data_IF_883834058255
#
_entry.id   IF_883834058255
#
_cell.length_a   1.000
_cell.length_b   1.000
_cell.length_c   1.000
_cell.angle_alpha   90.00
_cell.angle_beta   90.00
_cell.angle_gamma   90.00
#
_symmetry.space_group_name_H-M   'P 1'
#
loop_
_entity.id
_entity.type
_entity.pdbx_description
1 polymer ?
#
# COMPACT_ATOMS: atom_id res chain seq x y z
N UNK A 1 -0.43 -10.22 -6.04
CA UNK A 1 -1.92 -10.18 -6.70
C UNK A 1 -2.51 -9.01 -5.15
N UNK A 2 -3.25 -8.09 -5.64
CA UNK A 2 -3.03 -7.13 -4.57
C UNK A 2 -4.83 -7.72 -3.82
N UNK A 3 -5.12 -7.16 -2.82
CA UNK A 3 -6.28 -7.64 -1.88
C UNK A 3 -6.93 -6.16 -1.85
N UNK A 4 -8.48 -6.45 -1.56
CA UNK A 4 -9.38 -5.34 -1.46
C UNK A 4 -9.85 -5.75 -0.48
N UNK A 5 -10.04 -4.55 1.15
CA UNK A 5 -10.75 -4.73 1.53
C UNK A 5 -12.30 -4.37 1.82
N UNK A 6 -12.86 -4.77 2.20
CA UNK A 6 -14.34 -4.44 2.80
C UNK A 6 -14.32 -3.49 4.32
N UNK A 7 -14.63 -2.26 4.36
CA UNK A 7 -14.87 -1.49 5.52
C UNK A 7 -15.94 -0.82 5.81
N UNK A 8 -16.04 -1.10 7.15
CA UNK A 8 -17.57 -0.62 7.82
C UNK A 8 -17.54 1.08 7.96
N UNK A 9 -18.76 1.16 8.23
CA UNK A 9 -19.05 2.75 8.20
C UNK A 9 -18.04 3.74 9.38
N UNK A 10 -17.56 2.79 10.68
CA UNK A 10 -16.49 2.72 11.52
C UNK A 10 -15.54 2.62 10.94
N UNK A 11 -14.67 2.75 9.73
CA UNK A 11 -13.45 2.27 9.35
C UNK A 11 -12.72 1.56 9.66
N UNK A 12 -13.31 0.22 10.06
CA UNK A 12 -13.14 -1.27 10.51
C UNK A 12 -12.65 -2.19 9.04
N UNK A 13 -11.86 -2.50 8.92
CA UNK A 13 -11.77 -4.14 7.95
C UNK A 13 -12.79 -5.40 8.27
N UNK A 14 -13.36 -5.54 7.44
CA UNK A 14 -14.52 -6.53 7.68
C UNK A 14 -14.15 -7.66 7.12
N UNK A 15 -14.11 -7.59 5.85
CA UNK A 15 -13.07 -8.92 4.85
C UNK A 15 -12.69 -8.06 3.78
N UNK A 16 -11.43 -9.36 3.39
CA UNK A 16 -10.52 -9.26 2.20
C UNK A 16 -10.83 -10.48 1.49
N UNK A 17 -10.84 -9.60 -0.10
CA UNK A 17 -10.95 -10.40 -1.26
C UNK A 17 -9.63 -10.38 -1.91
N UNK A 18 -9.98 -11.40 -3.23
CA UNK A 18 -8.55 -11.23 -3.82
C UNK A 18 -9.20 -10.81 -4.77
N UNK A 19 -8.42 -9.38 -5.30
CA UNK A 19 -8.64 -8.55 -6.49
C UNK A 19 -8.99 -9.77 -7.85
N UNK A 20 -10.16 -9.54 -8.45
CA UNK A 20 -10.64 -10.23 -10.10
C UNK A 20 -10.55 -9.65 -10.80
N UNK A 21 -10.78 -7.85 -10.89
CA UNK A 21 -10.58 -7.29 -12.04
C UNK A 21 -12.04 -7.57 -12.78
N UNK A 22 -13.01 -7.66 -12.48
CA UNK A 22 -14.29 -7.86 -13.31
C UNK A 22 -15.00 -6.51 -13.38
N UNK A 23 -15.06 -5.73 -13.52
CA UNK A 23 -16.13 -4.27 -12.70
C UNK A 23 -15.39 -3.52 -12.56
N UNK A 24 -15.10 -2.73 -14.31
CA UNK A 24 -14.42 -1.47 -14.27
C UNK A 24 -14.94 0.12 -13.52
N UNK A 25 -15.61 -0.29 -13.56
CA UNK A 25 -17.11 0.93 -13.07
C UNK A 25 -16.82 0.73 -10.76
N UNK A 26 -16.53 -0.19 -11.07
CA UNK A 26 -16.18 -0.30 -9.11
C UNK A 26 -15.15 0.17 -8.44
N UNK A 27 -15.40 1.26 -7.27
CA UNK A 27 -14.66 1.45 -7.08
C UNK A 27 -13.99 0.97 -6.07
N UNK A 28 -12.70 0.15 -5.71
CA UNK A 28 -12.04 -0.43 -4.49
C UNK A 28 -11.52 -0.25 -3.18
N UNK A 29 -11.47 -0.32 -2.31
CA UNK A 29 -10.21 -0.10 -1.48
C UNK A 29 -9.17 -1.23 -1.46
N UNK A 30 -7.81 -1.01 -2.19
CA UNK A 30 -7.00 -1.40 -2.44
C UNK A 30 -6.10 -1.65 -1.39
N UNK A 31 -5.45 -2.89 -0.29
CA UNK A 31 -5.05 -2.75 0.38
C UNK A 31 -3.28 -2.17 -0.09
N UNK A 32 -2.60 -1.72 0.77
CA UNK A 32 -1.50 -0.99 0.46
C UNK A 32 -0.16 -2.00 0.63
N UNK A 33 -0.23 -2.75 2.01
CA UNK A 33 0.12 -3.71 2.93
C UNK A 33 1.04 -2.96 3.81
N UNK A 34 0.78 -1.77 4.07
CA UNK A 34 1.37 -0.79 5.39
C UNK A 34 0.45 -1.24 5.97
N UNK A 35 1.39 -1.36 7.53
CA UNK A 35 0.57 -1.93 8.75
C UNK A 35 1.19 -1.64 9.97
N UNK A 36 0.32 -0.48 10.76
CA UNK A 36 0.73 0.05 12.20
C UNK A 36 0.52 -1.49 13.20
N UNK A 37 1.37 -1.63 14.07
CA UNK A 37 0.97 -2.62 14.76
C UNK A 37 1.80 -2.87 16.28
N UNK A 38 1.32 -2.93 17.45
CA UNK A 38 2.00 -3.08 18.56
C UNK A 38 3.20 -4.40 18.36
N UNK A 39 4.20 -3.97 19.17
CA UNK A 39 5.17 -4.70 18.84
C UNK A 39 5.23 -6.38 19.23
N UNK A 40 4.97 -6.03 20.62
CA UNK A 40 5.10 -7.35 21.30
C UNK A 40 4.03 -8.36 20.52
N UNK A 41 2.61 -8.05 20.51
CA UNK A 41 1.58 -8.41 19.58
C UNK A 41 1.96 -9.27 18.78
N UNK A 42 3.20 -7.96 17.80
CA UNK A 42 3.18 -8.75 16.42
C UNK A 42 4.50 -9.79 16.86
N UNK A 43 5.50 -10.22 17.64
CA UNK A 43 6.25 -10.81 18.01
C UNK A 43 5.39 -12.43 18.42
N UNK A 44 4.44 -11.78 19.20
CA UNK A 44 3.71 -13.53 19.60
C UNK A 44 2.95 -14.28 18.46
N UNK A 45 2.60 -13.41 17.33
CA UNK A 45 1.88 -14.18 16.59
C UNK A 45 2.94 -14.32 15.22
N UNK A 46 3.97 -13.98 15.13
CA UNK A 46 4.96 -14.32 14.33
C UNK A 46 5.56 -15.89 14.68
N UNK A 47 6.11 -15.61 16.06
CA UNK A 47 6.11 -16.67 16.91
C UNK A 47 4.73 -18.31 17.25
N UNK A 48 3.86 -17.61 17.27
CA UNK A 48 2.81 -18.87 16.85
C UNK A 48 2.83 -19.41 15.67
N UNK A 49 3.05 -18.52 14.56
CA UNK A 49 2.75 -19.09 13.01
C UNK A 49 4.40 -19.58 12.71
N UNK A 50 5.38 -19.73 13.19
CA UNK A 50 6.67 -19.81 13.03
C UNK A 50 6.80 -21.43 13.73
N UNK A 51 5.55 -21.87 14.59
CA UNK A 51 5.22 -23.47 15.28
C UNK A 51 4.51 -24.05 14.18
N UNK A 52 4.13 -23.36 13.25
CA UNK A 52 3.25 -24.17 11.80
C UNK A 52 4.19 -25.19 11.17
N UNK A 53 3.40 -26.06 11.01
CA UNK A 53 4.35 -27.14 9.52
C UNK A 53 4.83 -26.42 8.33
N UNK A 54 3.70 -25.64 8.25
CA UNK A 54 4.19 -24.50 6.85
C UNK A 54 3.71 -23.05 7.09
N UNK A 55 4.35 -22.30 7.53
CA UNK A 55 4.55 -21.17 7.89
C UNK A 55 4.42 -20.14 7.00
N UNK A 56 2.54 -18.97 6.84
CA UNK A 56 2.69 -17.94 6.04
C UNK A 56 3.63 -16.88 5.84
N UNK A 57 3.63 -16.21 4.25
CA UNK A 57 4.41 -15.01 4.80
C UNK A 57 4.03 -13.96 5.73
N UNK A 58 4.91 -13.15 5.96
CA UNK A 58 4.22 -12.31 7.06
C UNK A 58 3.15 -11.18 6.80
N UNK A 59 3.04 -10.81 5.21
CA UNK A 59 1.73 -9.92 4.97
C UNK A 59 0.56 -10.45 4.93
N UNK A 60 0.76 -12.23 4.77
CA UNK A 60 -0.78 -13.13 4.57
C UNK A 60 -0.97 -12.89 6.09
N UNK A 61 -0.14 -13.18 6.94
CA UNK A 61 -0.79 -13.06 8.44
C UNK A 61 -1.48 -11.94 8.70
N UNK A 62 -0.46 -10.69 8.36
CA UNK A 62 -1.12 -9.83 8.73
C UNK A 62 -2.60 -9.22 8.06
N UNK A 63 -2.50 -9.49 6.73
CA UNK A 63 -4.00 -9.44 6.19
C UNK A 63 -5.12 -10.30 6.65
N UNK A 64 -4.73 -11.54 6.73
CA UNK A 64 -5.84 -12.23 7.93
C UNK A 64 -6.04 -11.91 9.39
N UNK A 65 -5.25 -11.42 10.28
CA UNK A 65 -5.04 -10.79 11.22
C UNK A 65 -5.94 -9.47 11.26
N UNK A 66 -5.67 -8.78 10.12
CA UNK A 66 -6.39 -7.24 9.97
C UNK A 66 -7.93 -7.47 10.04
N UNK A 67 -8.53 -8.69 9.25
CA UNK A 67 -9.75 -9.32 9.37
C UNK A 67 -10.41 -9.78 10.79
N UNK A 68 -9.40 -10.34 11.30
CA UNK A 68 -9.85 -11.61 12.63
C UNK A 68 -10.16 -9.95 13.80
N UNK A 69 -8.69 -8.79 13.80
CA UNK A 69 -9.09 -7.78 15.11
C UNK A 69 -9.58 -6.67 14.39
N UNK A 70 -10.72 -6.96 13.38
CA UNK A 70 -11.32 -5.35 13.03
C UNK A 70 -10.41 -4.43 12.81
N UNK A 71 -9.26 -4.44 12.50
CA UNK A 71 -8.71 -3.59 11.96
C UNK A 71 -8.44 -2.03 11.36
N UNK A 72 -8.24 -1.13 11.78
CA UNK A 72 -8.90 0.31 11.39
C UNK A 72 -8.20 0.45 10.55
N UNK A 73 -9.23 0.93 9.12
CA UNK A 73 -8.28 0.94 8.01
C UNK A 73 -8.07 2.46 8.09
N UNK A 74 -6.88 3.35 7.62
CA UNK A 74 -6.99 4.57 7.18
C UNK A 74 -6.89 4.50 5.55
N UNK A 75 -7.54 5.25 5.10
CA UNK A 75 -7.73 5.44 3.64
C UNK A 75 -6.90 6.73 3.31
N UNK A 76 -5.88 6.15 2.13
CA UNK A 76 -4.65 6.91 1.70
C UNK A 76 -5.17 7.42 0.55
N UNK A 77 -5.57 8.89 0.07
CA UNK A 77 -6.29 9.42 -1.14
C UNK A 77 -5.09 9.82 -1.99
N UNK A 78 -3.76 9.96 -1.93
CA UNK A 78 -2.64 10.29 -2.33
C UNK A 78 -1.87 9.56 -3.65
N UNK A 79 -0.63 9.92 -4.03
CA UNK A 79 -0.28 9.26 -4.93
C UNK A 79 -0.21 8.04 -5.03
N UNK A 80 -0.36 6.57 -5.59
CA UNK A 80 0.58 5.66 -5.34
C UNK A 80 0.55 4.86 -6.37
N UNK A 81 1.74 4.01 -6.83
CA UNK A 81 2.33 3.05 -7.82
C UNK A 81 2.90 2.41 -7.10
N UNK A 82 1.69 0.89 -7.75
CA UNK A 82 2.77 -0.69 -7.05
C UNK A 82 3.38 -0.71 -7.81
N UNK A 83 5.00 -1.29 -8.33
CA UNK A 83 5.54 -1.66 -9.45
C UNK A 83 6.11 -3.15 -8.94
N UNK A 84 5.05 -3.49 -9.70
CA UNK A 84 5.13 -5.02 -9.51
C UNK A 84 5.39 -5.89 -10.98
N UNK A 85 5.46 -5.01 -12.11
CA UNK A 85 5.80 -5.73 -13.47
C UNK A 85 6.28 -4.44 -14.46
N UNK A 86 7.36 -4.86 -15.59
CA UNK A 86 7.43 -3.78 -15.94
C UNK A 86 6.57 -3.07 -17.17
N UNK A 87 5.31 -2.70 -17.07
CA UNK A 87 4.11 -1.89 -17.37
C UNK A 87 3.95 -0.94 -16.33
N UNK A 88 4.14 -1.31 -14.79
CA UNK A 88 3.76 -0.71 -14.02
C UNK A 88 4.95 0.13 -13.46
N UNK A 89 6.33 -0.25 -13.39
CA UNK A 89 7.33 0.81 -13.84
C UNK A 89 7.37 1.86 -14.89
N UNK A 90 6.92 1.14 -16.17
CA UNK A 90 6.94 1.85 -17.24
C UNK A 90 5.75 3.51 -16.75
N UNK A 91 4.81 2.80 -16.56
CA UNK A 91 3.50 3.53 -15.92
C UNK A 91 3.90 4.89 -15.44
N UNK A 92 4.19 4.35 -13.72
CA UNK A 92 5.06 5.31 -12.82
C UNK A 92 6.18 6.02 -12.97
N UNK A 93 7.23 5.94 -13.99
CA UNK A 93 7.97 6.81 -14.29
C UNK A 93 7.28 8.08 -15.43
N UNK A 94 5.92 7.43 -16.38
CA UNK A 94 5.27 8.37 -17.14
C UNK A 94 4.33 9.48 -16.07
N UNK A 95 3.98 8.52 -15.20
CA UNK A 95 3.19 9.55 -14.19
C UNK A 95 4.11 10.58 -13.41
N UNK A 96 5.28 10.35 -13.36
CA UNK A 96 6.10 11.27 -13.10
C UNK A 96 6.18 12.60 -13.93
N UNK A 97 5.88 12.41 -14.98
CA UNK A 97 5.60 13.62 -15.99
C UNK A 97 4.77 14.93 -16.06
N UNK A 98 3.59 14.28 -15.18
CA UNK A 98 2.29 14.87 -14.42
C UNK A 98 2.89 15.62 -13.91
N UNK A 99 2.81 17.23 -13.49
CA UNK A 99 2.91 17.78 -12.65
C UNK A 99 2.29 17.83 -11.13
N UNK A 100 1.05 17.37 -11.58
CA UNK A 100 0.51 16.67 -10.09
C UNK A 100 0.26 15.83 -9.56
N UNK A 101 0.89 14.82 -10.04
CA UNK A 101 1.28 13.55 -9.18
C UNK A 101 2.78 13.41 -8.72
N UNK A 102 3.86 14.38 -9.48
CA UNK A 102 4.87 14.93 -9.52
C UNK A 102 4.99 15.48 -7.87
N UNK A 103 4.02 16.62 -7.62
CA UNK A 103 4.00 17.31 -6.43
C UNK A 103 3.76 16.91 -5.17
N UNK A 104 2.67 15.58 -5.71
CA UNK A 104 1.96 14.96 -4.89
C UNK A 104 3.42 14.16 -3.86
N UNK A 105 3.98 13.59 -4.80
CA UNK A 105 4.87 12.39 -4.22
C UNK A 105 6.28 13.21 -3.74
N UNK A 106 6.44 14.82 -4.26
CA UNK A 106 7.63 15.57 -3.98
C UNK A 106 7.21 16.94 -3.48
N UNK A 107 6.24 16.91 -2.24
CA UNK A 107 5.72 17.67 -1.64
C UNK A 107 6.94 18.87 -0.53
N UNK A 108 7.01 19.82 -1.30
CA UNK A 108 8.15 20.74 0.10
C UNK A 108 7.98 20.41 1.71
N UNK A 109 6.26 20.10 2.10
CA UNK A 109 6.40 19.87 3.10
C UNK A 109 6.65 18.24 3.66
N UNK A 110 6.56 17.09 2.90
CA UNK A 110 7.15 15.90 2.96
C UNK A 110 7.71 15.45 2.21
N UNK A 111 9.38 16.04 2.77
CA UNK A 111 10.63 15.30 1.80
C UNK A 111 11.10 13.83 1.76
N UNK A 112 10.92 13.60 0.85
CA UNK A 112 11.75 12.11 0.67
C UNK A 112 12.82 12.11 0.65
N UNK A 113 13.42 11.36 1.60
CA UNK A 113 14.70 11.44 2.03
C UNK A 113 15.54 9.70 1.26
N UNK A 114 16.38 10.51 0.51
CA UNK A 114 17.11 9.28 -0.07
C UNK A 114 18.74 9.70 -0.22
N UNK A 115 19.18 9.36 -1.11
CA UNK A 115 20.84 9.26 -0.89
C UNK A 115 20.71 10.89 -1.34
N UNK A 116 21.95 11.78 -0.58
CA UNK A 116 21.97 12.87 -0.55
C UNK A 116 22.36 13.74 -1.73
N UNK A 117 21.60 13.90 -2.83
CA UNK A 117 22.33 14.75 -3.73
C UNK A 117 21.48 16.01 -3.61
N UNK A 118 22.79 16.82 -3.65
CA UNK A 118 22.51 18.33 -3.39
C UNK A 118 22.16 19.11 -4.73
N UNK A 119 21.44 18.11 -5.85
CA UNK A 119 20.33 18.44 -6.56
C UNK A 119 19.02 18.29 -6.92
N UNK A 120 18.03 18.81 -6.98
CA UNK A 120 16.61 19.01 -7.12
C UNK A 120 16.38 18.14 -8.07
N UNK A 121 15.29 17.03 -7.72
CA UNK A 121 14.78 15.72 -8.97
C UNK A 121 14.59 16.59 -10.25
N UNK A 122 14.67 15.51 -11.62
CA UNK A 122 14.40 16.12 -12.77
C UNK A 122 12.69 16.71 -12.65
N UNK A 123 13.12 17.45 -13.04
CA UNK A 123 11.31 18.52 -13.58
C UNK A 123 10.39 18.31 -15.07
N UNK A 124 10.02 18.19 -15.92
CA UNK A 124 9.82 18.04 -16.74
C UNK A 124 8.63 18.86 -17.42
N UNK A 125 8.83 20.25 -17.44
CA UNK A 125 7.63 21.41 -17.62
C UNK A 125 6.80 20.90 -19.08
N UNK A 126 5.46 21.04 -18.80
CA UNK A 126 5.01 20.99 -20.12
C UNK A 126 5.22 22.52 -20.88
N UNK A 127 5.41 22.90 -21.97
CA UNK A 127 5.85 23.74 -22.68
C UNK A 127 4.61 23.80 -23.66
#
# INVERSE_FOLDING_TARGET
MNAVLEIDETDHVTEQKLFDGKDPDEVYNMSTDVFIVDTPWLIEKIEEEAKKEYPQKLRYILRDLAVEYNAFAFEYTGYLANIHSVESYYQANLDMLENQKFMKLFSPNQKVYTKVKNEEPTYYSKT
#
